data_IF_060969699279
#
_entry.id   IF_060969699279
#
_cell.length_a   1.000
_cell.length_b   1.000
_cell.length_c   1.000
_cell.angle_alpha   90.00
_cell.angle_beta   90.00
_cell.angle_gamma   90.00
#
_symmetry.space_group_name_H-M   'P 1'
#
loop_
_entity.id
_entity.type
_entity.pdbx_description
1 polymer ?
#
# COMPACT_ATOMS: atom_id res chain seq x y z
N UNK A 1 10.97 -7.85 -24.96
CA UNK A 1 10.72 -6.47 -24.41
C UNK A 1 9.42 -6.33 -24.43
N UNK A 2 8.00 -6.16 -23.31
CA UNK A 2 7.10 -5.74 -23.62
C UNK A 2 6.98 -4.38 -23.31
N UNK A 3 6.13 -3.82 -24.40
CA UNK A 3 6.24 -2.45 -24.48
C UNK A 3 5.78 -1.26 -23.24
N UNK A 4 6.36 -0.86 -23.03
CA UNK A 4 5.74 0.27 -21.96
C UNK A 4 4.31 0.76 -22.07
N UNK A 5 3.53 0.35 -21.16
CA UNK A 5 2.86 1.04 -21.10
C UNK A 5 2.42 2.68 -21.51
N UNK A 6 2.55 3.11 -22.15
CA UNK A 6 2.42 5.17 -21.87
C UNK A 6 1.49 5.52 -21.52
N UNK A 7 1.73 6.06 -20.60
CA UNK A 7 0.65 7.23 -19.83
C UNK A 7 -0.41 7.76 -20.99
N UNK A 8 -1.98 7.52 -20.42
CA UNK A 8 -2.47 8.41 -21.30
C UNK A 8 -2.59 9.75 -21.65
N UNK A 9 -2.76 9.92 -23.12
CA UNK A 9 -2.76 11.53 -23.35
C UNK A 9 -3.72 12.56 -22.07
N UNK A 10 -4.69 11.80 -22.03
CA UNK A 10 -5.63 12.54 -21.13
C UNK A 10 -5.26 12.80 -19.77
N UNK A 11 -4.36 11.63 -19.42
CA UNK A 11 -3.83 11.71 -18.15
C UNK A 11 -2.44 12.41 -18.04
N UNK A 12 -1.91 12.81 -18.84
CA UNK A 12 -0.62 13.71 -19.34
C UNK A 12 -0.74 15.24 -19.28
N UNK A 13 -2.41 15.25 -19.75
CA UNK A 13 -2.44 16.41 -19.81
C UNK A 13 -3.82 17.18 -18.68
N UNK A 14 -4.15 16.39 -17.98
CA UNK A 14 -5.03 16.36 -16.88
C UNK A 14 -4.58 17.74 -15.87
N UNK A 15 -5.98 18.35 -15.66
CA UNK A 15 -5.37 20.15 -15.54
C UNK A 15 -4.97 20.18 -14.26
N UNK A 16 -5.49 19.44 -12.81
CA UNK A 16 -4.89 19.29 -11.68
C UNK A 16 -3.54 18.82 -11.28
N UNK A 17 -3.16 17.76 -12.27
CA UNK A 17 -1.76 17.21 -12.03
C UNK A 17 -0.66 18.47 -12.78
N UNK A 18 -0.84 18.93 -13.72
CA UNK A 18 -0.23 19.75 -14.35
C UNK A 18 -0.07 21.43 -13.46
N UNK A 19 -1.52 21.79 -13.33
CA UNK A 19 -1.65 23.15 -12.03
C UNK A 19 -0.54 22.59 -11.13
N UNK A 20 -0.39 21.26 -10.43
CA UNK A 20 0.71 20.61 -9.30
C UNK A 20 2.19 20.49 -9.79
N UNK A 21 2.76 20.58 -10.91
CA UNK A 21 3.66 20.24 -12.14
C UNK A 21 3.76 18.91 -11.50
N UNK A 22 2.99 17.69 -11.16
CA UNK A 22 3.15 16.19 -11.26
C UNK A 22 3.13 15.63 -12.91
N UNK A 23 4.17 15.59 -13.32
CA UNK A 23 4.21 15.13 -15.27
C UNK A 23 4.58 13.62 -14.92
N UNK A 24 3.92 12.69 -15.17
CA UNK A 24 3.96 11.34 -15.40
C UNK A 24 4.93 10.44 -16.34
N UNK A 25 5.82 9.93 -16.18
CA UNK A 25 6.91 9.25 -16.56
C UNK A 25 6.00 8.18 -17.63
N UNK A 26 5.34 7.60 -16.65
CA UNK A 26 5.22 5.81 -17.58
C UNK A 26 4.17 4.83 -16.41
N UNK A 27 3.52 3.96 -17.05
CA UNK A 27 3.11 3.09 -16.18
C UNK A 27 3.50 1.80 -15.12
N UNK A 28 3.13 1.44 -13.67
CA UNK A 28 3.93 0.47 -13.06
C UNK A 28 2.89 -0.73 -13.28
N UNK A 29 3.76 -1.55 -14.39
CA UNK A 29 3.56 -2.80 -14.41
C UNK A 29 3.58 -4.02 -13.24
N UNK A 30 2.64 -4.82 -13.23
CA UNK A 30 1.47 -4.97 -14.12
C UNK A 30 0.41 -4.33 -14.45
N UNK A 31 0.17 -2.96 -13.43
CA UNK A 31 -1.18 -2.67 -12.83
C UNK A 31 -1.53 -1.76 -13.94
N UNK A 32 -2.43 -1.86 -14.67
CA UNK A 32 -2.88 -1.12 -15.89
C UNK A 32 -3.59 0.74 -15.04
N UNK A 33 -3.59 0.52 -13.99
CA UNK A 33 -4.16 2.07 -13.80
C UNK A 33 -3.02 2.66 -12.43
N UNK A 34 -2.20 2.40 -12.44
CA UNK A 34 -1.08 3.20 -11.99
C UNK A 34 0.35 3.71 -12.84
N UNK A 35 0.52 4.85 -12.26
CA UNK A 35 1.41 5.93 -13.02
C UNK A 35 2.32 6.80 -12.02
N UNK A 36 3.71 7.10 -12.52
CA UNK A 36 4.62 7.67 -11.70
C UNK A 36 5.23 8.62 -12.44
N UNK A 37 6.04 9.52 -11.53
CA UNK A 37 6.52 10.54 -11.97
C UNK A 37 8.04 10.01 -12.14
N UNK A 38 8.98 10.99 -12.94
CA UNK A 38 10.18 10.32 -13.31
C UNK A 38 10.61 10.28 -11.44
N UNK A 39 11.64 9.58 -11.69
CA UNK A 39 12.61 8.84 -10.40
C UNK A 39 14.75 9.76 -11.02
N UNK A 40 14.61 11.29 -10.87
CA UNK A 40 15.73 11.80 -11.39
C UNK A 40 16.97 11.07 -10.32
N UNK A 41 17.66 10.35 -10.27
CA UNK A 41 19.04 9.87 -9.22
C UNK A 41 19.57 11.33 -8.43
N UNK A 42 19.69 11.19 -7.20
CA UNK A 42 20.14 12.49 -6.30
C UNK A 42 19.36 13.82 -6.18
N UNK A 43 18.15 13.95 -6.85
CA UNK A 43 17.59 14.60 -6.61
C UNK A 43 16.47 15.38 -5.29
N UNK A 44 16.47 15.69 -4.72
CA UNK A 44 15.29 16.25 -3.85
C UNK A 44 13.94 16.47 -3.95
N UNK A 45 13.48 16.53 -5.24
CA UNK A 45 12.17 16.41 -5.99
C UNK A 45 11.32 15.54 -5.50
N UNK A 46 10.15 15.56 -4.90
CA UNK A 46 9.34 14.83 -4.00
C UNK A 46 8.47 13.74 -5.69
N UNK A 47 8.19 12.55 -5.43
CA UNK A 47 8.06 11.62 -6.44
C UNK A 47 6.92 11.32 -5.89
N UNK A 48 5.83 11.03 -7.06
CA UNK A 48 4.26 10.80 -6.86
C UNK A 48 4.15 9.39 -8.07
N UNK A 49 3.29 8.92 -7.47
CA UNK A 49 1.75 7.69 -8.15
C UNK A 49 0.75 8.25 -8.22
N UNK A 50 0.01 8.28 -9.31
CA UNK A 50 -0.75 8.19 -9.90
C UNK A 50 -2.15 7.22 -9.73
N UNK A 51 -3.04 7.06 -9.02
CA UNK A 51 -4.06 5.68 -9.31
C UNK A 51 -5.03 6.08 -9.82
N UNK A 52 -5.41 5.84 -11.13
CA UNK A 52 -6.80 5.89 -11.42
C UNK A 52 -7.56 4.68 -10.69
N UNK A 53 -8.41 5.06 -10.50
CA UNK A 53 -9.40 4.65 -9.10
C UNK A 53 -10.46 3.91 -9.93
N UNK A 54 -11.16 2.75 -9.53
CA UNK A 54 -11.89 2.00 -10.03
C UNK A 54 -13.62 2.32 -9.69
N UNK A 55 -13.90 3.29 -9.72
CA UNK A 55 -15.83 3.36 -9.34
C UNK A 55 -16.41 2.29 -8.68
N UNK A 56 -15.99 1.40 -9.35
CA UNK A 56 -17.12 0.05 -8.45
C UNK A 56 -16.48 -0.54 -7.34
N UNK A 57 -15.08 0.23 -6.62
CA UNK A 57 -15.08 -0.17 -5.12
C UNK A 57 -14.85 0.67 -4.40
N UNK A 58 -14.91 0.35 -3.13
CA UNK A 58 -14.42 1.59 -2.03
C UNK A 58 -13.40 2.37 -1.86
N UNK A 59 -12.59 1.69 -2.76
CA UNK A 59 -10.80 2.84 -2.54
C UNK A 59 -11.29 3.85 -2.48
N UNK A 60 -11.73 4.62 -3.11
CA UNK A 60 -11.78 6.47 -3.04
C UNK A 60 -12.12 6.80 -1.43
N UNK A 61 -13.43 6.80 -0.41
CA UNK A 61 -13.68 6.89 -0.19
C UNK A 61 -12.95 6.46 1.46
N UNK A 62 -12.26 5.16 1.06
CA UNK A 62 -11.39 4.31 2.36
C UNK A 62 -10.12 5.24 2.42
N UNK A 63 -9.21 5.82 1.39
CA UNK A 63 -8.54 6.73 1.18
C UNK A 63 -8.73 8.09 1.20
N UNK A 64 -10.07 8.65 1.35
CA UNK A 64 -10.43 9.99 2.32
C UNK A 64 -10.38 9.81 3.72
N UNK A 65 -11.21 8.99 4.08
CA UNK A 65 -11.24 8.51 5.38
C UNK A 65 -10.04 8.33 6.41
N UNK A 66 -9.02 7.88 5.53
CA UNK A 66 -7.76 7.80 6.08
C UNK A 66 -7.00 8.76 5.78
N UNK A 67 -7.23 10.11 5.78
CA UNK A 67 -6.78 11.48 5.36
C UNK A 67 -6.88 12.26 6.67
N UNK A 68 -7.43 11.90 7.47
CA UNK A 68 -8.56 13.08 8.38
C UNK A 68 -7.13 12.72 9.91
N UNK A 69 -6.60 11.84 9.70
CA UNK A 69 -5.08 11.92 10.44
C UNK A 69 -4.11 11.15 10.25
N UNK A 70 -2.86 11.54 10.12
CA UNK A 70 -1.27 10.35 8.96
C UNK A 70 -0.81 9.99 10.43
N UNK A 71 -1.24 10.65 11.29
CA UNK A 71 -0.32 9.59 12.85
C UNK A 71 -0.08 8.32 12.72
N UNK A 72 0.54 7.99 13.59
CA UNK A 72 -0.16 6.67 14.42
C UNK A 72 -0.98 6.42 15.14
N UNK A 73 -1.91 5.45 15.19
CA UNK A 73 -1.91 4.19 14.45
C UNK A 73 -2.07 4.36 13.45
N UNK A 74 -2.50 5.06 12.68
CA UNK A 74 -2.97 5.08 11.04
C UNK A 74 -1.49 4.98 10.01
N UNK A 75 -1.61 3.83 9.70
CA UNK A 75 -0.59 2.98 8.65
C UNK A 75 -1.02 3.20 6.98
N UNK A 76 -1.83 3.64 6.58
CA UNK A 76 -2.41 4.09 5.57
C UNK A 76 -1.09 5.20 4.98
N UNK A 77 -0.92 4.92 3.73
CA UNK A 77 -0.31 5.77 2.57
C UNK A 77 -1.20 7.37 2.79
N UNK A 78 -0.16 8.24 3.06
CA UNK A 78 -0.87 9.53 2.67
C UNK A 78 -0.82 9.56 1.13
N UNK A 79 -2.29 10.27 0.99
CA UNK A 79 -2.95 10.00 -0.34
C UNK A 79 -3.80 11.54 -0.45
N UNK A 80 -4.06 11.75 -2.08
CA UNK A 80 -5.49 12.43 -1.69
C UNK A 80 -5.92 11.83 -3.09
N UNK A 81 -7.23 12.26 -2.88
CA UNK A 81 -8.27 12.45 -4.31
C UNK A 81 -8.52 13.58 -4.86
N UNK A 82 -8.22 13.64 -6.28
CA UNK A 82 -8.69 14.17 -7.41
C UNK A 82 -9.74 14.41 -8.22
N UNK A 83 -11.03 15.12 -7.84
CA UNK A 83 -12.44 14.79 -7.65
C UNK A 83 -12.58 14.98 -9.19
N UNK A 84 -12.20 14.45 -10.33
CA UNK A 84 -12.09 14.06 -11.59
C UNK A 84 -12.99 12.69 -11.94
N UNK A 85 -13.13 12.71 -13.07
CA UNK A 85 -13.62 11.56 -14.06
C UNK A 85 -12.98 11.18 -15.07
N UNK A 86 -11.96 9.76 -14.96
CA UNK A 86 -12.34 8.84 -13.72
C UNK A 86 -11.75 9.70 -12.25
N UNK A 87 -11.64 9.23 -11.07
CA UNK A 87 -11.15 10.25 -9.68
C UNK A 87 -9.61 9.32 -9.88
N UNK A 88 -8.42 10.62 -9.40
CA UNK A 88 -7.23 9.93 -9.15
C UNK A 88 -6.59 10.00 -8.21
N UNK A 89 -6.13 9.08 -7.67
CA UNK A 89 -5.53 9.28 -6.00
C UNK A 89 -4.05 9.02 -6.57
N UNK A 90 -3.42 10.38 -5.88
CA UNK A 90 -2.10 11.39 -5.86
C UNK A 90 -1.28 10.59 -4.44
N UNK A 91 -0.71 9.74 -4.44
CA UNK A 91 0.25 9.70 -3.28
C UNK A 91 1.69 9.54 -3.87
N UNK A 92 2.40 9.82 -2.40
CA UNK A 92 4.00 10.13 -2.84
C UNK A 92 4.10 8.46 -3.08
N UNK A 93 5.70 8.48 -3.94
CA UNK A 93 6.29 7.01 -4.12
C UNK A 93 7.01 6.62 -3.10
N UNK A 94 6.72 5.69 -2.57
CA UNK A 94 7.30 5.00 -1.27
C UNK A 94 7.83 3.48 -1.76
N UNK A 95 8.67 2.87 -1.47
CA UNK A 95 10.06 2.52 -1.59
C UNK A 95 8.87 0.72 -1.25
N UNK A 96 9.09 -0.12 -2.23
CA UNK A 96 8.24 -1.73 -1.72
C UNK A 96 9.53 -2.17 -0.69
N UNK A 97 8.57 -2.52 0.13
CA UNK A 97 9.08 -3.68 1.41
C UNK A 97 10.67 -4.27 1.57
N UNK A 98 10.33 -5.01 -0.23
CA UNK A 98 12.21 -5.50 -0.29
C UNK A 98 13.48 -4.37 -0.15
N UNK A 99 12.68 -2.82 -0.72
CA UNK A 99 13.95 -2.25 -0.21
C UNK A 99 14.41 -1.81 1.11
N UNK A 100 13.65 -2.81 2.05
CA UNK A 100 14.41 -2.18 3.13
C UNK A 100 15.76 -3.57 3.34
N UNK A 101 16.73 -2.45 3.86
CA UNK A 101 18.25 -3.49 4.24
C UNK A 101 17.43 -4.51 5.45
N UNK A 102 17.02 -6.26 4.89
CA UNK A 102 16.78 -6.88 5.82
C UNK A 102 18.08 -7.69 6.39
N UNK A 103 19.23 -7.47 5.48
CA UNK A 103 20.39 -8.30 6.18
C UNK A 103 20.94 -7.96 7.25
N UNK A 104 21.23 -8.90 8.08
CA UNK A 104 22.26 -8.86 9.10
C UNK A 104 21.37 -7.74 10.67
N UNK A 105 20.09 -7.71 10.30
CA UNK A 105 18.87 -7.12 11.01
C UNK A 105 18.92 -7.60 12.24
N UNK A 106 19.00 -7.05 13.54
CA UNK A 106 18.92 -7.63 14.96
C UNK A 106 17.21 -8.07 14.62
N UNK A 107 17.04 -9.24 15.56
CA UNK A 107 15.36 -9.31 15.74
C UNK A 107 14.43 -8.14 16.42
N UNK A 108 15.16 -7.40 17.26
CA UNK A 108 14.18 -5.82 17.24
C UNK A 108 13.82 -4.93 16.21
N UNK A 109 14.53 -4.79 14.63
CA UNK A 109 14.23 -4.39 14.16
C UNK A 109 12.68 -5.26 12.71
N UNK A 110 12.67 -6.40 13.28
CA UNK A 110 11.83 -7.21 12.18
C UNK A 110 10.08 -6.99 13.56
N UNK A 111 10.85 -7.39 14.64
CA UNK A 111 9.40 -6.87 15.90
C UNK A 111 8.74 -5.64 15.66
N UNK A 112 9.61 -4.82 15.11
CA UNK A 112 9.19 -2.98 15.39
C UNK A 112 8.73 -3.25 13.44
N UNK A 113 9.01 -3.74 12.18
CA UNK A 113 8.33 -3.64 11.53
C UNK A 113 6.64 -4.59 11.70
N UNK A 114 6.96 -5.53 12.28
CA UNK A 114 5.63 -6.37 12.44
C UNK A 114 4.27 -5.80 13.34
N UNK A 115 4.93 -5.23 14.53
CA UNK A 115 4.48 -3.93 15.65
C UNK A 115 3.68 -2.74 14.70
N UNK A 116 3.97 -2.48 13.33
CA UNK A 116 3.59 -0.80 12.54
C UNK A 116 2.59 -1.92 11.73
N UNK A 117 2.62 -3.19 11.18
CA UNK A 117 1.93 -3.50 10.48
C UNK A 117 0.63 -4.23 11.29
N UNK A 118 0.80 -4.58 12.43
CA UNK A 118 -0.15 -5.11 13.32
C UNK A 118 -1.30 -3.72 13.68
N UNK A 119 -0.79 -2.68 13.89
CA UNK A 119 -0.74 -1.58 14.55
C UNK A 119 -1.81 -0.74 13.65
N UNK A 120 -1.76 -0.50 12.27
CA UNK A 120 -1.75 -0.18 10.61
C UNK A 120 -3.39 -1.34 10.82
N UNK A 121 -3.35 -2.72 10.96
CA UNK A 121 -4.24 -3.89 10.95
C UNK A 121 -5.55 -3.17 11.64
N UNK A 122 -5.09 -3.25 12.85
CA UNK A 122 -5.77 -3.05 14.09
C UNK A 122 -6.73 -1.49 13.82
N UNK A 123 -5.69 -0.29 13.40
CA UNK A 123 -6.45 1.06 13.10
C UNK A 123 -7.53 0.56 12.23
N UNK A 124 -6.87 0.17 10.92
CA UNK A 124 -8.68 -0.37 9.92
C UNK A 124 -9.43 -1.29 10.59
N UNK A 125 -9.58 -2.07 11.42
CA UNK A 125 -10.60 -2.90 11.95
C UNK A 125 -11.36 -1.98 13.15
N UNK A 126 -10.50 -0.80 13.71
CA UNK A 126 -11.20 0.30 14.61
C UNK A 126 -12.23 1.10 13.62
N UNK A 127 -11.86 1.75 12.56
CA UNK A 127 -12.20 2.49 11.69
C UNK A 127 -13.78 1.18 10.77
N UNK A 128 -13.54 0.05 11.06
CA UNK A 128 -14.46 -1.16 10.20
C UNK A 128 -14.29 -1.62 9.05
N UNK A 129 -12.91 -1.05 8.54
CA UNK A 129 -12.21 -1.36 7.24
C UNK A 129 -11.56 -2.65 7.53
N UNK A 130 -11.67 -3.72 6.38
CA UNK A 130 -10.98 -4.52 6.02
C UNK A 130 -10.55 -4.39 4.97
N UNK A 131 -9.05 -4.88 5.30
CA UNK A 131 -8.18 -4.51 3.85
C UNK A 131 -8.50 -5.73 2.67
N UNK A 132 -8.41 -7.51 3.42
CA UNK A 132 -8.88 -8.08 2.07
C UNK A 132 -7.57 -8.35 1.69
N UNK A 133 -6.43 -8.09 1.26
CA UNK A 133 -5.26 -8.03 0.04
C UNK A 133 -4.24 -7.79 0.83
N UNK A 134 -3.82 -8.39 2.38
CA UNK A 134 -2.34 -7.75 3.11
C UNK A 134 -1.57 -8.76 2.84
N UNK A 135 -0.56 -8.68 2.00
CA UNK A 135 0.50 -9.05 1.26
C UNK A 135 1.90 -8.76 1.36
N UNK A 136 2.93 -9.05 0.83
CA UNK A 136 4.03 -8.35 0.74
C UNK A 136 3.48 -6.76 -0.16
N UNK A 137 3.27 -7.16 -0.99
CA UNK A 137 3.71 -6.37 -2.83
C UNK A 137 2.37 -5.07 -2.02
N UNK A 138 1.34 -5.03 -1.16
CA UNK A 138 0.78 -4.19 -0.49
C UNK A 138 1.12 -3.95 0.66
N UNK A 139 2.24 -3.61 1.10
CA UNK A 139 3.19 -2.75 2.68
C UNK A 139 4.54 -2.30 1.69
N UNK A 140 4.55 -1.10 2.10
CA UNK A 140 5.64 0.13 1.80
C UNK A 140 6.62 0.13 3.20
N UNK A 141 7.43 0.36 3.00
CA UNK A 141 8.15 1.46 3.72
C UNK A 141 8.94 2.76 3.49
N UNK A 142 8.65 3.63 4.06
CA UNK A 142 9.37 5.40 3.60
C UNK A 142 11.08 5.12 4.10
N UNK A 143 12.03 5.43 3.31
CA UNK A 143 13.11 5.58 3.26
C UNK A 143 13.99 7.28 3.85
N UNK A 144 14.88 7.15 4.81
CA UNK A 144 15.07 8.63 4.87
C UNK A 144 15.42 9.61 3.90
N UNK A 145 15.78 8.73 2.31
CA UNK A 145 15.77 10.29 1.66
C UNK A 145 14.37 10.65 1.36
N UNK A 146 13.03 9.83 1.08
CA UNK A 146 11.84 9.72 0.55
C UNK A 146 11.41 10.87 1.91
N UNK A 147 11.69 10.41 2.73
CA UNK A 147 11.52 11.12 4.19
C UNK A 147 11.50 12.40 4.23
N UNK A 148 13.00 12.75 3.25
CA UNK A 148 12.96 13.81 3.03
C UNK A 148 12.65 14.87 2.56
N UNK A 149 11.76 14.50 1.12
CA UNK A 149 11.69 14.33 -0.12
C UNK A 149 9.75 15.26 0.31
N UNK A 150 9.38 14.36 1.19
CA UNK A 150 8.01 14.46 1.01
C UNK A 150 7.71 14.69 2.54
N UNK A 151 7.35 16.29 3.49
CA UNK A 151 7.13 15.86 4.83
C UNK A 151 6.13 14.97 5.26
N UNK A 152 4.75 14.39 4.40
CA UNK A 152 3.69 13.74 4.95
C UNK A 152 4.60 12.51 5.35
N UNK A 153 6.09 11.65 4.74
CA UNK A 153 6.55 10.55 5.11
C UNK A 153 7.41 10.69 6.44
N UNK A 154 7.12 9.65 7.19
CA UNK A 154 7.78 9.32 8.27
C UNK A 154 8.73 8.22 8.22
N UNK A 155 10.29 8.50 8.58
CA UNK A 155 11.23 7.65 7.88
C UNK A 155 11.43 6.64 8.82
N UNK A 156 11.13 5.45 7.92
CA UNK A 156 11.16 3.99 8.51
C UNK A 156 9.44 3.57 8.65
N UNK A 157 8.79 4.63 8.60
CA UNK A 157 7.47 4.45 8.91
C UNK A 157 7.09 3.08 8.25
N UNK A 158 5.97 2.04 8.33
CA UNK A 158 5.24 1.23 7.69
C UNK A 158 4.21 1.80 6.70
N UNK A 159 4.10 1.37 5.82
CA UNK A 159 2.37 1.97 4.91
C UNK A 159 1.89 1.08 4.43
N UNK A 160 0.49 0.67 4.85
CA UNK A 160 -0.88 -0.07 3.73
C UNK A 160 -0.94 0.21 2.93
N UNK A 161 -1.21 -0.29 1.95
CA UNK A 161 -1.43 0.38 0.20
C UNK A 161 -2.66 -0.49 -0.42
N UNK A 162 -3.01 -0.22 -1.47
CA UNK A 162 -3.71 -0.53 -2.06
C UNK A 162 -4.88 -1.05 -1.84
N UNK A 163 -6.09 -0.19 -1.44
CA UNK A 163 -7.39 -0.52 -0.58
C UNK A 163 -8.37 -0.99 -1.97
N UNK A 164 -8.36 -1.31 -3.03
CA UNK A 164 -8.89 -1.83 -4.14
C UNK A 164 -9.90 -3.16 -3.48
N UNK A 165 -9.89 -3.91 -2.63
CA UNK A 165 -10.33 -5.29 -2.52
C UNK A 165 -11.41 -4.88 -0.82
N UNK A 166 -10.80 -3.75 -0.63
CA UNK A 166 -10.82 -3.61 1.12
C UNK A 166 -12.27 -3.22 1.04
N UNK A 167 -12.89 -2.97 2.37
CA UNK A 167 -14.69 -2.74 2.72
C UNK A 167 -14.77 -2.29 3.62
N UNK A 168 -15.66 -1.34 3.50
CA UNK A 168 -16.25 -0.32 4.56
C UNK A 168 -17.21 -1.11 5.20
N UNK A 169 -17.51 -2.15 6.57
CA UNK A 169 -18.52 -2.96 6.91
C UNK A 169 -18.78 -2.40 8.57
N UNK A 170 -20.51 -2.41 8.45
CA UNK A 170 -21.04 -2.43 9.34
C UNK A 170 -20.73 -2.33 10.94
N UNK A 171 -20.53 -3.58 10.95
CA UNK A 171 -19.51 -4.02 12.46
C UNK A 171 -18.56 -4.20 12.22
N UNK A 172 -18.05 -4.10 13.53
CA UNK A 172 -16.72 -4.36 13.71
C UNK A 172 -16.10 -6.01 14.58
N UNK A 173 -14.73 -5.85 14.50
CA UNK A 173 -14.02 -7.63 14.80
C UNK A 173 -15.42 -8.44 15.69
N UNK A 174 -15.26 -9.36 15.37
CA UNK A 174 -16.30 -10.47 16.56
C UNK A 174 -17.61 -10.34 16.43
N UNK A 175 -18.34 -9.09 15.73
CA UNK A 175 -19.49 -9.11 15.26
C UNK A 175 -20.30 -9.57 14.22
N UNK A 176 -18.95 -8.91 12.88
CA UNK A 176 -19.20 -9.03 11.36
C UNK A 176 -19.71 -10.46 11.29
N UNK A 177 -20.41 -10.64 10.85
CA UNK A 177 -21.02 -12.08 9.87
C UNK A 177 -19.67 -12.52 9.17
N UNK A 178 -19.13 -13.78 8.39
CA UNK A 178 -18.47 -13.88 7.52
C UNK A 178 -19.17 -13.60 6.25
N UNK A 179 -18.02 -13.35 5.16
CA UNK A 179 -17.97 -12.53 4.01
C UNK A 179 -17.25 -13.74 2.42
N UNK A 180 -18.23 -13.99 1.45
CA UNK A 180 -17.22 -14.91 0.78
C UNK A 180 -16.37 -13.56 0.45
N UNK A 181 -14.67 -14.27 0.56
CA UNK A 181 -13.24 -13.84 0.76
C UNK A 181 -13.38 -13.43 -0.86
N UNK A 182 -12.98 -12.02 -1.57
CA UNK A 182 -12.65 -11.57 -2.57
C UNK A 182 -11.60 -12.14 -3.02
N UNK A 183 -11.01 -11.87 -4.61
CA UNK A 183 -9.54 -12.20 -4.86
C UNK A 183 -8.53 -11.45 -3.84
N UNK A 184 -7.37 -12.08 -3.74
CA UNK A 184 -6.29 -11.65 -3.36
C UNK A 184 -4.79 -12.23 -4.06
N UNK A 185 -3.97 -11.93 -3.48
CA UNK A 185 -2.68 -12.17 -3.93
C UNK A 185 -2.25 -13.49 -3.06
N UNK A 186 -2.61 -13.20 -1.51
CA UNK A 186 -2.50 -13.74 -0.53
C UNK A 186 -3.49 -15.43 -0.73
N UNK A 187 -2.54 -16.75 -0.52
CA UNK A 187 -4.03 -17.80 -0.69
C UNK A 187 -4.29 -17.87 0.44
N UNK A 188 -5.98 -17.90 0.13
CA UNK A 188 -6.75 -18.52 1.21
C UNK A 188 -6.31 -19.79 1.96
N UNK A 189 -7.00 -20.21 3.14
CA UNK A 189 -6.74 -21.62 4.11
C UNK A 189 -7.55 -22.61 2.71
N UNK A 190 -7.31 -23.55 2.66
CA UNK A 190 -7.76 -24.66 1.89
C UNK A 190 -9.43 -24.88 2.18
N UNK A 191 -10.18 -24.76 1.24
CA UNK A 191 -11.37 -24.88 1.70
C UNK A 191 -12.44 -23.76 2.29
N UNK A 192 -11.34 -23.04 2.60
CA UNK A 192 -12.55 -21.56 3.19
C UNK A 192 -12.54 -20.47 2.07
N UNK A 193 -13.65 -20.38 1.79
CA UNK A 193 -14.06 -18.84 0.83
C UNK A 193 -15.09 -18.25 1.60
N UNK A 194 -15.57 -18.66 3.04
CA UNK A 194 -16.35 -17.85 3.63
C UNK A 194 -15.49 -17.77 4.96
N UNK A 195 -15.53 -16.30 5.46
CA UNK A 195 -14.80 -16.20 6.66
C UNK A 195 -15.22 -14.67 6.98
N UNK A 196 -14.91 -14.36 8.41
CA UNK A 196 -14.84 -13.08 9.22
C UNK A 196 -13.30 -12.47 8.60
N UNK A 197 -14.27 -10.96 8.15
CA UNK A 197 -13.35 -10.76 7.34
C UNK A 197 -11.75 -10.03 8.30
N UNK A 198 -12.35 -9.61 9.01
CA UNK A 198 -10.89 -8.85 9.77
C UNK A 198 -10.23 -9.99 10.33
N UNK A 199 -10.45 -11.41 10.35
CA UNK A 199 -9.90 -12.24 10.69
C UNK A 199 -9.13 -12.71 9.55
N UNK A 200 -9.61 -12.47 8.07
CA UNK A 200 -8.84 -12.82 7.08
C UNK A 200 -7.54 -12.00 6.90
N UNK A 201 -7.56 -10.70 7.25
CA UNK A 201 -6.57 -9.65 7.19
C UNK A 201 -5.37 -10.18 8.37
N UNK A 202 -5.73 -10.77 9.76
CA UNK A 202 -5.27 -11.46 10.58
C UNK A 202 -4.09 -12.62 10.04
N UNK A 203 -4.84 -13.30 9.31
CA UNK A 203 -4.10 -14.24 8.54
C UNK A 203 -3.29 -14.32 7.84
N UNK A 204 -3.74 -12.82 6.43
CA UNK A 204 -2.68 -12.54 5.75
C UNK A 204 -1.52 -11.68 6.72
N UNK A 205 -2.16 -10.86 7.51
CA UNK A 205 -0.38 -10.39 7.93
C UNK A 205 0.44 -11.45 8.51
N UNK A 206 0.06 -12.32 8.97
CA UNK A 206 0.57 -13.63 9.63
C UNK A 206 1.53 -14.53 8.81
N UNK A 207 0.59 -14.39 7.43
CA UNK A 207 1.48 -14.94 6.03
C UNK A 207 2.64 -14.00 5.67
N UNK A 208 2.39 -12.68 5.86
CA UNK A 208 3.43 -11.87 5.11
C UNK A 208 4.25 -11.98 6.21
N UNK A 209 4.75 -11.83 7.69
CA UNK A 209 5.66 -12.25 8.63
C UNK A 209 6.05 -13.36 8.26
N UNK A 210 5.85 -14.29 8.14
CA UNK A 210 6.49 -15.79 7.96
C UNK A 210 7.63 -15.39 6.51
N UNK A 211 6.86 -14.70 5.46
CA UNK A 211 7.75 -14.38 4.11
C UNK A 211 8.90 -13.60 4.39
N UNK A 212 8.68 -12.48 5.15
CA UNK A 212 9.30 -11.69 5.73
C UNK A 212 10.76 -12.52 6.28
N UNK A 213 10.23 -13.16 7.12
CA UNK A 213 11.44 -14.22 8.05
C UNK A 213 12.09 -14.77 6.70
N UNK A 214 11.70 -15.79 5.51
CA UNK A 214 12.00 -16.24 4.77
C UNK A 214 12.77 -15.75 3.81
N UNK A 215 12.67 -14.50 3.69
CA UNK A 215 13.84 -13.14 2.36
C UNK A 215 14.92 -13.17 3.51
N UNK A 216 15.22 -13.08 4.64
CA UNK A 216 16.14 -13.05 5.63
C UNK A 216 17.37 -14.17 5.23
N UNK A 217 16.29 -15.27 5.88
CA UNK A 217 17.12 -16.41 5.88
C UNK A 217 17.68 -17.19 4.63
N UNK A 218 16.87 -16.97 3.32
CA UNK A 218 17.67 -17.28 2.42
C UNK A 218 18.77 -16.27 2.07
N UNK A 219 18.68 -14.87 2.37
CA UNK A 219 19.47 -13.83 2.39
C UNK A 219 21.25 -14.43 3.14
N UNK A 220 20.93 -15.31 3.80
CA UNK A 220 22.37 -15.48 4.71
C UNK A 220 22.92 -16.77 4.16
N UNK A 221 21.88 -17.53 3.49
CA UNK A 221 22.46 -18.88 2.12
C UNK A 221 23.20 -18.61 1.67
N UNK A 222 23.15 -17.44 0.68
CA UNK A 222 24.25 -16.95 -0.38
C UNK A 222 25.31 -16.65 -0.26
N UNK A 223 25.80 -16.46 0.95
CA UNK A 223 26.30 -15.56 1.55
C UNK A 223 27.22 -17.05 2.32
N UNK A 224 27.28 -17.80 2.06
CA UNK A 224 28.00 -19.16 2.60
C UNK A 224 28.22 -19.89 1.68
#
# INVERSE_FOLDING_TARGET
MSPLLDVPDWLKNHPDLLARDIQLHGAIKPYGSLYYTPRPISTYIPQYVVKVLDPATEESSINERLQDNLSSPNHGLPSEIIPSEPRLLVMPYVGRLVSMDFKNRPTSFFLNVYHQIIEGVEYLHQLRIAHLDICYANVTSASSHQAATDARLVDGKVYLIDFHTSRQLALGPGRQPPIVLPPSQEKKPVGVTILDPYSFDVYCTGKLMQDILKVCATAHEQDR
#
